data_IF_343099715036
#
_entry.id   IF_343099715036
#
_cell.length_a   1.000
_cell.length_b   1.000
_cell.length_c   1.000
_cell.angle_alpha   90.00
_cell.angle_beta   90.00
_cell.angle_gamma   90.00
#
_symmetry.space_group_name_H-M   'P 1'
#
loop_
_entity.id
_entity.type
_entity.pdbx_description
1 polymer ?
#
# COMPACT_ATOMS: atom_id res chain seq x y z
N UNK A 1 -0.99 15.35 -3.44
CA UNK A 1 -1.73 14.15 -2.40
C UNK A 1 -2.89 14.19 -3.27
N UNK A 2 -2.89 12.87 -3.73
CA UNK A 2 -3.67 12.79 -4.42
C UNK A 2 -5.01 11.58 -3.67
N UNK A 3 -6.28 12.09 -3.67
CA UNK A 3 -7.69 11.89 -2.67
C UNK A 3 -8.53 11.03 -4.09
N UNK A 4 -8.93 9.68 -2.87
CA UNK A 4 -9.69 8.91 -3.33
C UNK A 4 -10.81 8.83 -2.74
N UNK A 5 -11.73 9.00 -3.58
CA UNK A 5 -13.23 8.79 -3.57
C UNK A 5 -14.02 8.06 -3.73
N UNK A 6 -15.26 7.13 -3.13
CA UNK A 6 -15.98 6.48 -3.29
C UNK A 6 -15.91 5.76 -4.62
N UNK A 7 -15.09 4.92 -4.95
CA UNK A 7 -15.21 4.02 -5.81
C UNK A 7 -15.82 3.14 -6.88
N UNK A 8 -17.72 3.18 -6.65
CA UNK A 8 -18.40 2.32 -7.34
C UNK A 8 -18.39 1.65 -8.35
N UNK A 9 -18.01 0.46 -8.71
CA UNK A 9 -18.56 -0.28 -9.92
C UNK A 9 -18.10 -1.85 -9.57
N UNK A 10 -19.69 -2.30 -9.97
CA UNK A 10 -20.50 -3.84 -9.70
C UNK A 10 -19.20 -4.35 -11.31
N UNK A 11 -18.95 -5.05 -10.73
CA UNK A 11 -17.94 -6.25 -12.13
C UNK A 11 -16.77 -6.09 -13.12
N UNK A 12 -15.95 -4.81 -12.15
CA UNK A 12 -14.68 -4.96 -12.27
C UNK A 12 -13.62 -4.75 -11.69
N UNK A 13 -12.62 -5.72 -11.81
CA UNK A 13 -11.61 -5.26 -10.84
C UNK A 13 -10.82 -3.74 -10.28
N UNK A 14 -12.29 -2.94 -9.37
CA UNK A 14 -11.91 -1.29 -9.99
C UNK A 14 -10.82 -0.81 -8.61
N UNK A 15 -9.97 -0.75 -9.26
CA UNK A 15 -9.28 0.45 -7.77
C UNK A 15 -9.16 2.09 -8.19
N UNK A 16 -9.00 2.74 -7.05
CA UNK A 16 -10.02 3.94 -6.74
C UNK A 16 -8.39 4.84 -7.13
N UNK A 17 -7.50 3.84 -6.94
CA UNK A 17 -6.18 5.18 -7.35
C UNK A 17 -5.37 3.87 -8.14
N UNK A 18 -4.83 4.38 -8.98
CA UNK A 18 -3.51 3.38 -9.54
C UNK A 18 -2.47 4.23 -10.01
N UNK A 19 -0.88 4.22 -9.43
CA UNK A 19 -0.02 4.95 -10.24
C UNK A 19 0.97 4.15 -10.28
N UNK A 20 1.46 3.95 -11.78
CA UNK A 20 3.14 3.94 -12.24
C UNK A 20 3.96 4.81 -11.04
N UNK A 21 5.43 3.75 -10.81
CA UNK A 21 6.49 4.55 -10.07
C UNK A 21 7.63 4.49 -10.61
N UNK A 22 8.05 5.76 -10.78
CA UNK A 22 8.97 6.18 -11.53
C UNK A 22 10.00 6.25 -10.89
N UNK A 23 11.57 6.06 -11.26
CA UNK A 23 12.68 6.26 -10.40
C UNK A 23 13.66 7.01 -11.27
N UNK A 24 14.29 7.97 -10.50
CA UNK A 24 15.31 8.61 -11.64
C UNK A 24 16.58 7.95 -11.92
N UNK A 25 16.27 6.48 -11.55
CA UNK A 25 18.07 6.14 -11.69
C UNK A 25 16.95 5.11 -12.66
N UNK A 26 17.95 4.62 -13.88
CA UNK A 26 18.03 3.61 -14.49
C UNK A 26 17.54 2.39 -14.25
N UNK A 27 17.37 1.39 -15.06
CA UNK A 27 17.41 -0.20 -14.57
C UNK A 27 18.38 -0.90 -14.43
N UNK A 28 19.46 -0.45 -15.01
CA UNK A 28 20.82 -1.19 -15.12
C UNK A 28 21.06 -0.59 -13.14
N UNK A 29 21.05 0.90 -13.19
CA UNK A 29 21.55 1.32 -11.82
C UNK A 29 20.73 0.77 -10.83
N UNK A 30 19.20 0.71 -10.73
CA UNK A 30 18.43 0.15 -9.74
C UNK A 30 19.34 -1.02 -9.02
N UNK A 31 19.49 -2.25 -10.40
CA UNK A 31 20.16 -3.56 -10.76
C UNK A 31 21.27 -3.46 -9.17
N UNK A 32 21.81 -2.40 -10.02
CA UNK A 32 23.33 -2.42 -9.49
C UNK A 32 22.95 -1.86 -7.57
N UNK A 33 22.24 -0.79 -7.17
CA UNK A 33 21.94 -0.68 -6.05
C UNK A 33 21.63 -1.27 -5.30
N UNK A 34 20.74 -2.47 -5.69
CA UNK A 34 20.26 -3.75 -4.78
C UNK A 34 21.37 -4.64 -4.58
N UNK A 35 21.95 -4.77 -5.52
CA UNK A 35 23.13 -6.10 -5.69
C UNK A 35 24.08 -5.84 -4.69
N UNK A 36 24.33 -4.09 -4.05
CA UNK A 36 25.44 -3.88 -3.44
C UNK A 36 24.80 -3.64 -2.08
N UNK A 37 23.77 -3.47 -1.73
CA UNK A 37 22.99 -2.90 -1.01
C UNK A 37 22.56 -4.15 0.53
N UNK A 38 22.90 -4.27 1.67
CA UNK A 38 22.10 -5.21 2.17
C UNK A 38 21.34 -5.51 2.89
N UNK A 39 19.78 -4.25 2.23
CA UNK A 39 19.02 -4.04 2.69
C UNK A 39 18.14 -3.19 2.02
N UNK A 40 17.04 -3.34 1.06
CA UNK A 40 16.39 -2.15 0.99
C UNK A 40 14.76 -2.07 1.38
N UNK A 41 14.28 -1.24 1.64
CA UNK A 41 12.89 -0.96 2.29
C UNK A 41 11.94 0.29 1.46
N UNK A 42 10.69 0.13 1.27
CA UNK A 42 10.32 1.31 0.80
C UNK A 42 8.65 1.17 1.62
N UNK A 43 8.10 2.49 1.70
CA UNK A 43 6.90 2.54 2.30
C UNK A 43 5.60 2.92 1.63
N UNK A 44 4.52 2.12 1.72
CA UNK A 44 3.49 3.14 1.43
C UNK A 44 2.73 3.63 2.45
N UNK A 45 2.29 4.65 2.67
CA UNK A 45 1.42 5.48 3.64
C UNK A 45 0.19 5.32 2.85
N UNK A 46 -1.14 5.36 3.45
CA UNK A 46 -2.43 5.07 3.77
C UNK A 46 -3.04 5.82 4.47
N UNK A 47 -3.50 7.15 4.06
CA UNK A 47 -4.66 7.95 4.88
C UNK A 47 -6.02 7.45 4.61
N UNK A 48 -6.82 7.08 5.71
CA UNK A 48 -8.00 7.01 5.62
C UNK A 48 -9.68 7.46 6.25
N UNK A 49 -10.03 7.41 5.98
CA UNK A 49 -11.55 8.18 6.54
C UNK A 49 -12.81 6.98 6.61
N UNK A 50 -13.50 7.03 7.34
CA UNK A 50 -14.52 5.51 7.40
C UNK A 50 -14.74 4.57 6.58
N UNK A 51 -13.70 3.79 6.76
CA UNK A 51 -13.51 3.13 6.11
C UNK A 51 -13.23 1.25 6.89
N UNK A 52 -14.09 0.32 6.29
CA UNK A 52 -14.15 -1.31 6.80
C UNK A 52 -13.46 -2.30 5.89
N UNK A 53 -12.94 -2.18 5.14
CA UNK A 53 -12.05 -2.74 3.88
C UNK A 53 -11.42 -1.59 3.29
N UNK A 54 -10.11 -2.19 3.11
CA UNK A 54 -8.54 -1.66 2.05
C UNK A 54 -8.29 -2.75 1.27
N UNK A 55 -8.41 -3.08 0.29
CA UNK A 55 -6.99 -3.75 -0.71
C UNK A 55 -6.39 -2.81 -1.58
N UNK A 56 -4.97 -3.50 -1.27
CA UNK A 56 -3.69 -2.79 -1.67
C UNK A 56 -3.01 -4.17 -2.72
N UNK A 57 -3.52 -3.21 -3.60
CA UNK A 57 -2.65 -4.00 -5.28
C UNK A 57 -0.91 -3.56 -5.65
N UNK A 58 -0.12 -4.33 -5.75
CA UNK A 58 1.69 -4.01 -5.48
C UNK A 58 1.94 -4.67 -6.96
N UNK A 59 3.03 -4.10 -8.01
CA UNK A 59 3.72 -4.78 -8.69
C UNK A 59 4.74 -4.62 -7.92
N UNK A 60 6.30 -5.27 -7.92
CA UNK A 60 7.40 -5.11 -8.28
C UNK A 60 8.08 -4.76 -9.45
N UNK A 61 9.49 -4.49 -9.74
CA UNK A 61 10.01 -4.71 -10.73
C UNK A 61 10.74 -6.54 -11.04
N UNK A 62 10.72 -6.78 -9.62
CA UNK A 62 11.64 -8.01 -9.62
C UNK A 62 11.10 -9.05 -9.87
N UNK A 63 9.59 -8.65 -9.81
CA UNK A 63 8.48 -9.70 -9.42
C UNK A 63 6.93 -9.24 -10.50
N UNK A 64 7.49 -8.96 -11.74
CA UNK A 64 6.38 -8.34 -12.66
C UNK A 64 5.08 -9.32 -12.80
N UNK A 65 5.72 -10.55 -13.83
CA UNK A 65 4.83 -11.55 -13.53
C UNK A 65 3.52 -11.99 -12.71
N UNK A 66 3.72 -12.07 -11.33
CA UNK A 66 2.87 -12.25 -10.31
C UNK A 66 3.02 -10.73 -9.21
N UNK A 67 2.01 -9.86 -9.92
CA UNK A 67 1.45 -9.14 -8.96
C UNK A 67 0.73 -9.31 -7.74
N UNK A 68 0.94 -8.89 -6.54
CA UNK A 68 0.73 -9.46 -5.07
C UNK A 68 -0.64 -7.79 -4.54
N UNK A 69 -0.89 -8.58 -3.11
CA UNK A 69 -2.09 -7.53 -2.97
C UNK A 69 -2.03 -7.87 -1.20
N UNK A 70 -2.40 -6.97 -0.40
CA UNK A 70 -2.82 -6.66 1.08
C UNK A 70 -4.19 -6.27 0.78
N UNK A 71 -5.21 -7.48 1.42
CA UNK A 71 -6.87 -7.21 1.90
C UNK A 71 -6.75 -6.99 3.00
N UNK A 72 -6.69 -6.03 3.80
CA UNK A 72 -7.76 -5.54 5.28
C UNK A 72 -8.86 -5.55 5.38
N UNK A 73 -8.85 -6.94 6.34
CA UNK A 73 -10.71 -6.30 6.77
C UNK A 73 -10.52 -7.12 7.85
N UNK A 74 -11.40 -6.44 9.12
CA UNK A 74 -11.54 -7.29 10.38
C UNK A 74 -11.75 -8.82 10.59
N UNK A 75 -10.56 -9.04 11.60
CA UNK A 75 -10.12 -10.78 11.39
C UNK A 75 -9.68 -11.17 9.96
N UNK A 76 -9.23 -10.62 9.19
CA UNK A 76 -7.78 -10.89 8.09
C UNK A 76 -6.80 -11.08 8.33
N UNK A 77 -6.21 -11.49 7.71
CA UNK A 77 -4.43 -11.44 7.56
C UNK A 77 -4.23 -10.18 7.46
N UNK A 78 -3.21 -9.51 8.69
CA UNK A 78 -3.02 -7.90 8.71
C UNK A 78 -1.06 -8.06 7.90
N UNK A 79 -1.05 -7.05 7.58
CA UNK A 79 -0.04 -6.52 6.78
C UNK A 79 0.20 -4.95 7.13
N UNK A 80 -0.36 -4.09 7.86
CA UNK A 80 0.23 -3.13 7.82
C UNK A 80 1.23 -3.12 9.22
N UNK A 81 1.99 -1.66 9.82
CA UNK A 81 2.84 -2.01 10.24
C UNK A 81 2.31 -1.92 11.82
N UNK A 82 1.30 -1.12 11.63
CA UNK A 82 0.83 -0.89 13.56
C UNK A 82 0.50 -2.10 13.97
N UNK A 83 -0.15 -3.64 13.06
CA UNK A 83 -0.41 -4.80 13.41
C UNK A 83 0.99 -5.91 13.67
N UNK A 84 2.16 -4.89 12.70
CA UNK A 84 3.16 -5.89 13.45
C UNK A 84 4.04 -5.41 15.05
N UNK A 85 3.51 -4.12 15.19
CA UNK A 85 3.89 -3.58 16.22
C UNK A 85 2.93 -3.81 17.25
N UNK A 86 1.86 -4.03 17.17
CA UNK A 86 0.27 -4.30 18.16
C UNK A 86 -0.40 -2.92 18.41
N UNK A 87 0.10 -2.16 17.73
CA UNK A 87 -0.24 -0.33 18.18
C UNK A 87 -1.28 0.03 17.23
N UNK A 88 -1.90 -0.88 16.66
CA UNK A 88 -3.43 -0.66 15.72
C UNK A 88 -4.61 -0.16 16.82
N UNK A 89 -5.05 1.02 16.73
CA UNK A 89 -6.00 1.75 16.62
C UNK A 89 -7.24 0.76 17.65
N UNK A 90 -7.74 0.37 19.05
CA UNK A 90 -8.73 -0.35 19.47
C UNK A 90 -8.41 -1.76 19.01
N UNK A 91 -6.98 -2.42 18.80
CA UNK A 91 -7.05 -3.50 18.72
C UNK A 91 -7.41 -3.70 17.09
N UNK A 92 -7.65 -3.26 16.53
CA UNK A 92 -7.82 -3.70 15.10
C UNK A 92 -6.96 -4.21 14.13
N UNK A 93 -7.53 -5.22 13.38
CA UNK A 93 -5.79 -5.54 12.86
C UNK A 93 -5.35 -4.24 11.77
N UNK A 94 -5.70 -3.47 11.40
CA UNK A 94 -4.84 -1.98 11.10
C UNK A 94 -5.78 -0.86 11.12
N UNK A 95 -4.98 0.50 11.38
CA UNK A 95 -5.88 1.49 11.85
C UNK A 95 -7.29 1.97 10.82
N UNK A 96 -6.94 1.52 9.42
CA UNK A 96 -7.63 2.43 8.89
C UNK A 96 -9.44 1.38 8.22
N UNK A 97 -9.10 0.39 8.70
CA UNK A 97 -10.35 -1.31 8.99
C UNK A 97 -10.80 -0.32 10.16
N UNK A 98 -10.68 0.27 11.59
CA UNK A 98 -11.34 0.72 12.64
C UNK A 98 -12.90 1.36 12.23
N UNK A 99 -13.19 1.64 10.82
CA UNK A 99 -14.38 2.43 10.18
C UNK A 99 -14.49 4.03 11.26
N UNK A 100 -13.50 4.88 10.98
CA UNK A 100 -13.81 5.76 12.34
C UNK A 100 -14.23 6.61 11.05
N UNK A 101 -15.00 7.96 11.88
CA UNK A 101 -15.22 9.19 10.83
C UNK A 101 -14.10 10.23 11.18
N UNK A 102 -12.90 9.86 11.10
CA UNK A 102 -12.18 10.68 11.32
C UNK A 102 -11.16 10.10 10.08
N UNK A 103 -9.41 10.67 10.00
CA UNK A 103 -8.63 10.58 9.34
C UNK A 103 -7.77 10.04 10.83
N UNK A 104 -7.29 8.39 9.81
CA UNK A 104 -6.72 7.32 10.31
C UNK A 104 -5.32 7.21 9.40
N UNK A 105 -4.43 6.36 9.82
CA UNK A 105 -3.26 6.48 8.77
C UNK A 105 -2.87 4.71 9.16
N UNK A 106 -2.17 4.09 8.09
CA UNK A 106 -1.66 2.99 8.06
C UNK A 106 -0.72 3.10 7.41
N UNK A 107 0.74 2.58 7.67
CA UNK A 107 1.66 2.39 7.02
C UNK A 107 2.20 0.93 6.39
N UNK A 108 2.41 0.69 5.12
CA UNK A 108 3.44 -1.00 4.94
C UNK A 108 4.41 -0.78 4.45
N UNK A 109 5.46 -1.26 5.12
CA UNK A 109 6.73 -1.49 5.28
C UNK A 109 7.20 -2.17 4.67
N UNK A 110 7.78 -2.71 2.87
CA UNK A 110 7.82 -3.49 2.11
C UNK A 110 9.59 -3.65 2.21
N UNK A 111 10.35 -5.08 3.21
CA UNK A 111 11.78 -5.34 2.76
C UNK A 111 11.75 -6.31 2.28
N UNK A 112 11.12 -6.86 1.56
CA UNK A 112 11.28 -8.05 1.01
C UNK A 112 12.17 -7.60 -0.31
N UNK A 113 13.19 -7.74 -0.17
CA UNK A 113 13.77 -7.50 -1.52
C UNK A 113 13.92 -8.25 -2.89
N UNK A 114 13.17 -9.84 -2.88
CA UNK A 114 12.26 -9.58 -4.20
C UNK A 114 10.94 -8.67 -4.31
N UNK A 115 10.79 -8.02 -3.64
CA UNK A 115 9.46 -7.24 -3.92
C UNK A 115 9.36 -5.98 -4.00
N UNK A 116 10.71 -5.20 -4.36
CA UNK A 116 11.63 -3.61 -4.31
C UNK A 116 12.29 -3.97 -5.69
N UNK A 117 12.30 -2.72 -5.98
CA UNK A 117 11.48 -1.54 -6.34
C UNK A 117 9.99 -2.06 -6.26
N UNK A 118 8.58 -1.33 -6.10
CA UNK A 118 7.66 -1.16 -6.36
C UNK A 118 7.47 -0.71 -7.99
N UNK A 119 6.82 -0.71 -8.85
CA UNK A 119 6.75 -0.41 -9.65
C UNK A 119 5.16 0.13 -10.19
N UNK A 120 4.29 -0.44 -9.74
CA UNK A 120 3.08 0.25 -9.76
C UNK A 120 2.08 -0.18 -7.83
N UNK A 121 1.34 0.56 -7.68
CA UNK A 121 0.63 0.55 -6.15
C UNK A 121 -1.07 0.92 -7.11
N UNK A 122 -1.84 0.33 -6.84
CA UNK A 122 -3.12 0.38 -6.72
C UNK A 122 -4.33 0.02 -5.11
N UNK A 123 -5.24 0.86 -5.19
CA UNK A 123 -5.96 0.90 -3.87
C UNK A 123 -7.21 0.94 -4.37
N UNK A 124 -7.95 -0.26 -3.73
CA UNK A 124 -9.44 -0.72 -3.93
C UNK A 124 -10.39 -1.06 -3.08
N UNK A 125 -11.73 -1.08 -3.04
CA UNK A 125 -12.70 -1.06 -2.18
C UNK A 125 -12.72 -0.11 -0.89
N UNK A 126 -12.81 1.50 -1.77
CA UNK A 126 -13.81 2.50 -1.23
C UNK A 126 -14.80 2.72 -1.74
N UNK A 127 -15.82 1.69 -0.88
CA UNK A 127 -17.26 1.24 -1.79
C UNK A 127 -18.18 2.47 -1.54
N UNK A 128 -17.83 3.26 -0.13
CA UNK A 128 -18.68 4.27 0.03
C UNK A 128 -18.89 5.52 -0.31
N UNK A 129 -19.53 6.39 -0.77
CA UNK A 129 -19.56 8.13 -0.77
C UNK A 129 -18.53 8.56 0.29
N UNK A 130 -18.94 7.78 1.41
CA UNK A 130 -18.26 8.48 2.77
C UNK A 130 -17.12 8.31 2.92
N UNK A 131 -16.08 7.18 2.35
CA UNK A 131 -15.03 6.74 2.50
C UNK A 131 -13.99 7.60 1.35
N UNK A 132 -13.25 8.14 2.40
CA UNK A 132 -11.75 9.01 1.93
C UNK A 132 -10.61 8.49 1.75
N UNK A 133 -9.79 8.45 0.96
CA UNK A 133 -8.00 7.89 0.98
C UNK A 133 -7.21 8.64 0.36
N UNK A 134 -5.87 8.84 0.87
CA UNK A 134 -5.07 9.74 0.48
C UNK A 134 -3.39 8.44 0.38
N UNK A 135 -2.89 8.29 -0.62
CA UNK A 135 -1.68 7.85 -1.07
C UNK A 135 -0.52 8.93 -0.96
N UNK A 136 0.26 8.05 -0.16
CA UNK A 136 1.92 8.42 -0.60
C UNK A 136 2.38 6.94 -0.56
N UNK A 137 3.88 7.05 -1.69
CA UNK A 137 4.54 5.79 -2.31
C UNK A 137 6.12 6.89 -1.92
N UNK A 138 6.30 6.27 -0.79
CA UNK A 138 7.94 6.39 -0.22
C UNK A 138 9.12 6.63 -1.42
N UNK A 139 10.01 7.09 -1.34
CA UNK A 139 11.36 5.85 -1.89
C UNK A 139 11.78 5.20 -1.69
N UNK A 140 12.73 4.34 -2.73
CA UNK A 140 13.42 3.29 -2.75
C UNK A 140 14.76 3.46 -1.51
N UNK A 141 14.66 3.05 -0.35
CA UNK A 141 16.19 3.26 0.55
C UNK A 141 16.57 2.00 0.33
N UNK A 142 17.44 2.08 -0.02
CA UNK A 142 18.76 1.21 0.59
C UNK A 142 19.83 1.10 0.81
N UNK A 143 20.37 0.51 2.34
CA UNK A 143 21.67 0.76 3.07
C UNK A 143 22.57 -1.07 3.05
#
# INVERSE_FOLDING_TARGET
MDVCYGCFRKNDRSYCYGKSITYGLSESQLKKLKAVSKSCRQTISWDCYSQEMLTVFLQSKTNQSQPFYYSYYNGGPSKCDCSKTGTCLKKKVCNCVANQKKWLHDDITITSMADLPLTKVAFGDVNDSREKGKVRVGDLVCM
#
